data_IF_694771848624
#
_entry.id   IF_694771848624
#
_cell.length_a   1.000
_cell.length_b   1.000
_cell.length_c   1.000
_cell.angle_alpha   90.00
_cell.angle_beta   90.00
_cell.angle_gamma   90.00
#
_symmetry.space_group_name_H-M   'P 1'
#
loop_
_entity.id
_entity.type
_entity.pdbx_description
1 polymer ?
#
# COMPACT_ATOMS: atom_id res chain seq x y z
N UNK A 1 -12.85 4.79 -12.28
CA UNK A 1 -11.37 4.46 -11.13
C UNK A 1 -10.52 5.75 -10.72
N UNK A 2 -10.35 5.58 -8.99
CA UNK A 2 -9.54 6.94 -8.73
C UNK A 2 -8.06 6.70 -8.60
N UNK A 3 -7.52 7.29 -7.55
CA UNK A 3 -6.07 7.33 -7.20
C UNK A 3 -6.37 7.87 -6.23
N UNK A 4 -5.66 6.85 -5.45
CA UNK A 4 -5.13 7.59 -3.62
C UNK A 4 -4.14 7.93 -3.72
N UNK A 5 -3.66 9.06 -3.18
CA UNK A 5 -2.23 9.58 -2.94
C UNK A 5 -1.80 10.06 -1.50
N UNK A 6 -1.22 9.12 -0.87
CA UNK A 6 -0.70 9.10 0.58
C UNK A 6 0.68 9.71 0.36
N UNK A 7 0.32 11.27 1.15
CA UNK A 7 1.42 11.71 1.55
C UNK A 7 2.25 11.38 2.83
N UNK A 8 2.97 11.36 3.10
CA UNK A 8 3.76 10.59 4.59
C UNK A 8 4.42 12.28 5.61
N UNK A 9 4.32 12.12 6.58
CA UNK A 9 4.56 13.40 7.23
C UNK A 9 6.30 13.83 6.87
N UNK A 10 6.34 15.18 7.23
CA UNK A 10 7.60 15.46 6.86
C UNK A 10 8.36 15.94 7.88
N UNK A 11 9.21 15.59 8.58
CA UNK A 11 9.90 16.67 9.87
C UNK A 11 9.72 18.01 9.93
N UNK A 12 9.29 18.98 10.58
CA UNK A 12 9.42 20.69 10.95
C UNK A 12 9.56 20.63 11.94
N UNK A 13 9.35 19.92 13.25
CA UNK A 13 9.41 20.49 14.30
C UNK A 13 10.80 20.72 14.93
N UNK A 14 11.45 21.23 15.70
CA UNK A 14 13.06 21.61 16.27
C UNK A 14 13.15 19.87 17.27
N UNK A 15 12.10 19.61 17.70
CA UNK A 15 11.43 18.16 18.63
C UNK A 15 10.19 18.21 19.16
N UNK A 16 9.58 17.64 18.35
CA UNK A 16 7.91 17.01 19.35
C UNK A 16 7.92 15.73 19.38
N UNK A 17 7.33 15.73 20.81
CA UNK A 17 6.59 14.10 20.55
C UNK A 17 5.52 14.24 20.77
N UNK A 18 4.72 13.38 20.25
CA UNK A 18 3.20 12.76 20.57
C UNK A 18 2.98 11.38 20.64
N UNK A 19 1.51 11.15 21.30
CA UNK A 19 1.52 9.79 22.11
C UNK A 19 -0.16 10.21 21.91
N UNK A 20 -0.76 8.72 21.70
CA UNK A 20 -2.32 8.50 21.11
C UNK A 20 -2.33 7.48 21.82
N UNK A 21 -3.42 7.40 22.62
CA UNK A 21 -4.00 5.93 22.66
C UNK A 21 -5.40 5.93 23.61
N UNK A 22 -5.99 4.75 23.16
CA UNK A 22 -6.90 4.31 22.85
C UNK A 22 -7.37 3.11 23.27
N UNK A 23 -8.84 3.06 23.94
CA UNK A 23 -9.28 1.82 24.32
C UNK A 23 -11.31 1.75 23.93
N UNK A 24 -11.47 0.64 23.67
CA UNK A 24 -12.97 0.66 23.29
C UNK A 24 -13.24 -1.00 23.98
N UNK A 25 -14.86 -1.13 23.73
CA UNK A 25 -14.89 -2.60 23.82
C UNK A 25 -14.48 -3.54 23.57
N UNK A 26 -14.31 -4.86 23.86
CA UNK A 26 -13.78 -6.09 23.23
C UNK A 26 -12.32 -6.02 23.39
N UNK A 27 -11.36 -5.19 24.34
CA UNK A 27 -10.21 -5.63 24.40
C UNK A 27 -9.27 -4.95 23.55
N UNK A 28 -10.42 -3.70 22.65
CA UNK A 28 -9.89 -3.01 22.08
C UNK A 28 -9.09 -2.09 22.55
N UNK A 29 -7.47 -1.81 22.11
CA UNK A 29 -6.27 -1.07 22.23
C UNK A 29 -5.55 -0.83 21.55
N UNK A 30 -5.35 0.64 21.27
CA UNK A 30 -4.34 1.24 20.19
C UNK A 30 -3.80 2.34 20.86
N UNK A 31 -1.97 2.34 20.71
CA UNK A 31 -1.02 3.09 21.17
C UNK A 31 -0.04 3.59 19.51
N UNK A 32 -0.17 5.11 19.91
CA UNK A 32 0.55 5.73 18.39
C UNK A 32 1.31 6.70 19.31
N UNK A 33 2.81 6.38 18.72
CA UNK A 33 3.71 6.90 19.46
C UNK A 33 4.84 8.06 18.47
N UNK A 34 5.20 9.24 18.22
CA UNK A 34 5.17 9.84 17.00
C UNK A 34 6.23 11.13 17.63
N UNK A 35 8.25 10.56 16.94
CA UNK A 35 9.26 11.55 17.51
C UNK A 35 9.61 12.31 16.18
N UNK A 36 9.01 13.63 16.14
CA UNK A 36 9.60 14.41 15.59
C UNK A 36 11.03 15.17 15.35
N UNK A 37 12.17 15.41 14.61
CA UNK A 37 13.09 16.45 15.09
C UNK A 37 13.80 16.80 13.55
N UNK A 38 13.39 18.43 13.57
CA UNK A 38 14.25 19.35 12.58
C UNK A 38 14.81 19.91 12.80
N UNK A 39 16.44 19.57 12.67
CA UNK A 39 17.45 20.37 13.08
C UNK A 39 18.58 20.90 11.53
N UNK A 40 18.45 22.16 11.36
CA UNK A 40 19.01 22.65 10.02
C UNK A 40 18.87 21.74 8.89
N UNK A 41 19.68 21.14 8.64
CA UNK A 41 19.96 20.33 7.28
C UNK A 41 19.19 19.22 6.90
N UNK A 42 18.87 18.33 8.85
CA UNK A 42 18.32 17.01 8.65
C UNK A 42 17.17 17.26 8.95
N UNK A 43 16.27 15.93 9.05
CA UNK A 43 15.04 15.76 9.91
C UNK A 43 15.06 14.35 9.78
N UNK A 44 14.28 13.89 11.00
CA UNK A 44 13.98 12.56 11.39
C UNK A 44 12.56 12.17 11.63
N UNK A 45 11.65 11.69 11.25
CA UNK A 45 10.33 11.42 11.67
C UNK A 45 9.89 9.76 12.10
N UNK A 46 9.99 9.40 13.39
CA UNK A 46 10.01 8.10 13.90
C UNK A 46 8.81 7.75 14.46
N UNK A 47 7.69 7.11 13.87
CA UNK A 47 6.20 6.43 13.78
C UNK A 47 6.31 5.18 14.60
N UNK A 48 5.86 4.76 15.35
CA UNK A 48 5.33 3.15 16.41
C UNK A 48 3.85 3.35 16.57
N UNK A 49 2.76 2.20 15.71
CA UNK A 49 1.79 1.94 16.61
C UNK A 49 1.40 0.52 16.87
N UNK A 50 1.03 0.60 17.66
CA UNK A 50 0.74 -1.07 18.16
C UNK A 50 -0.79 -1.01 18.56
N UNK A 51 -1.67 -1.75 18.12
CA UNK A 51 -3.17 -2.49 17.83
C UNK A 51 -3.29 -3.50 18.25
N UNK A 52 -4.37 -3.76 19.14
CA UNK A 52 -4.60 -5.09 19.82
C UNK A 52 -6.33 -4.96 19.67
N UNK A 53 -6.72 -6.16 19.78
CA UNK A 53 -8.13 -6.38 20.14
C UNK A 53 -8.51 -7.99 20.02
N UNK A 54 -9.31 -8.39 21.05
CA UNK A 54 -9.74 -9.88 21.17
C UNK A 54 -10.85 -10.50 20.01
N UNK A 55 -11.23 -9.31 19.11
CA UNK A 55 -12.07 -9.55 18.50
C UNK A 55 -13.43 -9.42 18.90
N UNK A 56 -14.56 -9.84 17.81
CA UNK A 56 -15.94 -9.83 18.34
C UNK A 56 -16.95 -11.19 17.72
N UNK A 57 -18.00 -11.70 18.12
CA UNK A 57 -18.71 -12.31 17.12
C UNK A 57 -20.16 -12.23 17.96
N UNK A 58 -20.83 -12.65 16.78
CA UNK A 58 -22.37 -12.09 17.42
C UNK A 58 -22.79 -12.97 18.67
N UNK A 59 -24.37 -12.75 19.48
CA UNK A 59 -24.42 -13.31 20.14
C UNK A 59 -24.87 -14.85 19.66
N UNK A 60 -25.32 -15.63 20.56
CA UNK A 60 -25.97 -16.76 20.36
C UNK A 60 -27.09 -16.69 19.64
N UNK A 61 -27.69 -17.58 18.44
CA UNK A 61 -28.96 -17.34 18.37
C UNK A 61 -29.63 -18.74 18.84
N UNK A 62 -30.68 -18.15 19.70
CA UNK A 62 -31.71 -19.13 19.92
C UNK A 62 -32.77 -19.57 19.68
N UNK A 63 -33.10 -20.64 19.30
CA UNK A 63 -34.50 -20.91 18.54
C UNK A 63 -35.83 -21.72 19.83
N UNK A 64 -36.63 -21.05 20.30
CA UNK A 64 -36.96 -22.37 21.31
C UNK A 64 -36.50 -22.02 22.74
N UNK A 65 -35.79 -21.84 22.77
CA UNK A 65 -34.90 -21.50 24.03
C UNK A 65 -33.59 -22.50 24.06
N UNK A 66 -33.44 -22.79 22.83
CA UNK A 66 -31.90 -23.85 22.49
C UNK A 66 -30.88 -23.00 22.02
N UNK A 67 -30.05 -22.99 22.33
CA UNK A 67 -28.92 -22.61 21.36
C UNK A 67 -28.38 -23.49 20.38
N UNK A 68 -28.40 -22.74 18.93
CA UNK A 68 -28.37 -23.50 17.47
C UNK A 68 -27.17 -22.96 16.93
N UNK A 69 -26.45 -22.80 17.88
CA UNK A 69 -24.65 -22.48 17.62
C UNK A 69 -24.00 -24.35 16.40
N UNK A 70 -24.31 -24.27 15.67
CA UNK A 70 -23.24 -25.49 14.81
C UNK A 70 -22.23 -24.57 14.69
N UNK A 71 -22.10 -23.12 14.35
CA UNK A 71 -20.96 -22.88 13.93
C UNK A 71 -20.25 -21.99 14.51
N UNK A 72 -18.82 -21.47 14.91
CA UNK A 72 -18.26 -20.59 15.62
C UNK A 72 -17.30 -19.62 14.34
N UNK A 73 -18.62 -18.52 14.32
CA UNK A 73 -18.03 -17.92 12.57
C UNK A 73 -17.84 -16.05 13.42
N UNK A 74 -16.05 -15.90 13.35
CA UNK A 74 -16.22 -14.47 14.59
C UNK A 74 -16.67 -13.45 13.40
N UNK A 75 -17.08 -12.35 13.54
CA UNK A 75 -17.58 -10.83 13.14
C UNK A 75 -16.63 -10.23 12.48
N UNK A 76 -15.63 -10.65 13.89
CA UNK A 76 -14.44 -9.83 13.84
C UNK A 76 -13.15 -10.63 14.51
N UNK A 77 -12.07 -10.63 14.12
CA UNK A 77 -11.19 -11.94 14.41
C UNK A 77 -10.54 -11.07 15.48
N UNK A 78 -9.71 -11.74 16.52
CA UNK A 78 -8.96 -10.92 17.38
C UNK A 78 -7.81 -10.82 16.71
N UNK A 79 -7.01 -9.56 17.27
CA UNK A 79 -5.76 -9.47 16.41
C UNK A 79 -4.99 -8.95 17.25
N UNK A 80 -3.47 -8.68 17.00
CA UNK A 80 -2.73 -7.96 17.56
C UNK A 80 -1.44 -7.27 16.07
N UNK A 81 -1.64 -5.84 16.03
CA UNK A 81 -0.17 -5.33 15.20
C UNK A 81 0.82 -4.44 15.83
N UNK A 82 1.68 -4.95 14.88
CA UNK A 82 3.22 -3.36 15.24
C UNK A 82 3.35 -2.95 14.05
N UNK A 83 3.34 -1.91 14.28
CA UNK A 83 3.65 -1.27 12.69
C UNK A 83 4.49 0.16 13.79
N UNK A 84 5.92 0.24 13.05
CA UNK A 84 7.07 0.87 13.04
C UNK A 84 7.62 1.67 11.48
N UNK A 85 7.93 2.93 11.52
CA UNK A 85 8.07 3.61 10.84
C UNK A 85 9.10 4.39 10.95
N UNK A 86 10.33 4.88 9.90
CA UNK A 86 11.25 6.26 9.91
C UNK A 86 11.56 6.69 8.97
N UNK A 87 11.72 7.38 8.85
CA UNK A 87 12.15 9.10 7.76
C UNK A 87 12.87 9.83 7.87
N UNK A 88 14.36 9.88 7.17
CA UNK A 88 14.87 10.95 7.44
C UNK A 88 15.04 11.31 6.40
N UNK A 89 15.14 12.94 6.29
CA UNK A 89 15.75 14.14 5.42
C UNK A 89 16.60 14.20 5.55
N UNK A 90 17.60 14.79 4.43
CA UNK A 90 18.88 16.02 3.91
C UNK A 90 18.63 16.91 3.13
N UNK A 91 18.74 18.34 3.68
CA UNK A 91 18.78 19.34 2.68
C UNK A 91 20.54 19.86 2.19
N UNK A 92 20.84 19.03 1.47
CA UNK A 92 22.34 19.11 1.31
C UNK A 92 22.86 20.52 1.31
N UNK A 93 21.96 21.05 0.04
CA UNK A 93 21.92 22.94 -0.33
C UNK A 93 20.71 23.24 -0.66
N UNK A 94 20.14 24.13 -0.96
CA UNK A 94 19.19 24.53 -1.27
C UNK A 94 17.96 24.27 -2.66
N UNK A 95 19.55 23.41 -3.21
CA UNK A 95 18.77 22.78 -4.90
C UNK A 95 18.65 21.71 -4.30
N UNK A 96 19.58 20.75 -3.42
CA UNK A 96 19.45 19.59 -3.55
C UNK A 96 19.29 18.70 -1.72
N UNK A 97 17.73 17.92 -2.53
CA UNK A 97 17.34 17.42 -0.80
C UNK A 97 17.12 16.01 -1.54
N UNK A 98 17.52 14.85 -0.25
CA UNK A 98 17.59 13.43 -0.10
C UNK A 98 16.35 13.31 1.05
N UNK A 99 15.98 11.92 0.15
CA UNK A 99 15.03 10.97 1.87
C UNK A 99 15.36 9.47 1.80
N UNK A 100 15.14 9.29 2.77
CA UNK A 100 14.97 7.57 3.05
C UNK A 100 14.41 7.32 4.52
N UNK A 101 13.50 6.22 3.67
CA UNK A 101 12.05 5.89 4.62
C UNK A 101 12.09 4.48 4.89
N UNK A 102 12.31 3.76 6.06
CA UNK A 102 11.90 2.31 6.31
C UNK A 102 10.86 1.93 6.94
N UNK A 103 10.28 1.10 7.38
CA UNK A 103 9.05 0.45 7.87
C UNK A 103 9.12 -0.81 7.83
N UNK A 104 8.30 -1.48 9.35
CA UNK A 104 7.97 -2.87 9.51
C UNK A 104 6.66 -3.06 10.41
N UNK A 105 6.16 -3.52 9.75
CA UNK A 105 4.93 -3.98 10.26
C UNK A 105 4.86 -6.02 10.03
N UNK A 106 4.28 -6.09 11.46
CA UNK A 106 3.56 -7.33 12.06
C UNK A 106 2.14 -7.32 12.31
N UNK A 107 1.10 -7.90 12.00
CA UNK A 107 -0.31 -8.45 12.37
C UNK A 107 0.17 -9.92 12.34
N UNK A 108 -0.59 -10.81 14.02
CA UNK A 108 -1.34 -11.84 13.92
C UNK A 108 -2.86 -11.54 13.96
N UNK A 109 -3.44 -12.75 13.29
CA UNK A 109 -4.72 -12.81 13.50
C UNK A 109 -5.49 -14.09 14.20
N UNK A 110 -5.77 -14.00 14.99
CA UNK A 110 -6.22 -14.85 15.99
C UNK A 110 -7.77 -15.68 15.38
N UNK A 111 -7.46 -17.09 15.03
CA UNK A 111 -9.05 -18.00 14.83
C UNK A 111 -9.61 -18.90 15.98
N UNK A 112 -10.71 -18.67 16.10
CA UNK A 112 -11.41 -20.00 16.87
C UNK A 112 -10.45 -21.33 16.35
N UNK A 113 -10.10 -22.30 17.54
CA UNK A 113 -9.21 -23.40 17.43
C UNK A 113 -10.33 -24.51 17.58
N UNK A 114 -10.31 -25.19 16.02
CA UNK A 114 -11.19 -26.48 15.82
C UNK A 114 -11.19 -27.53 16.68
N UNK A 115 -12.36 -27.77 17.04
CA UNK A 115 -12.11 -28.81 18.09
C UNK A 115 -13.65 -29.62 17.91
N UNK A 116 -13.48 -31.13 18.40
CA UNK A 116 -14.59 -32.27 18.17
C UNK A 116 -16.62 -31.40 18.22
N UNK A 117 -16.40 -30.84 19.19
CA UNK A 117 -17.70 -30.24 19.67
C UNK A 117 -17.68 -28.70 19.14
N UNK A 118 -16.85 -28.24 17.99
CA UNK A 118 -16.45 -27.06 17.69
C UNK A 118 -16.96 -27.25 15.92
N UNK A 119 -17.91 -26.87 15.52
CA UNK A 119 -17.55 -26.82 13.87
C UNK A 119 -17.44 -25.20 13.22
N UNK A 120 -16.66 -25.59 12.40
CA UNK A 120 -16.19 -24.19 11.91
C UNK A 120 -15.13 -23.25 12.30
N UNK A 121 -14.12 -24.20 13.38
CA UNK A 121 -13.30 -23.75 13.80
C UNK A 121 -11.93 -23.67 13.07
N UNK A 122 -10.70 -23.59 13.31
CA UNK A 122 -9.70 -23.38 12.48
C UNK A 122 -8.65 -24.04 13.22
N UNK A 123 -7.54 -25.06 12.07
CA UNK A 123 -6.40 -25.54 12.48
C UNK A 123 -5.14 -24.25 12.32
N UNK A 124 -5.57 -23.14 11.98
CA UNK A 124 -4.54 -22.53 11.99
C UNK A 124 -4.58 -21.00 12.49
N UNK A 125 -3.81 -20.40 13.05
CA UNK A 125 -3.43 -18.46 13.24
C UNK A 125 -3.14 -18.03 11.82
N UNK A 126 -3.72 -16.93 11.14
CA UNK A 126 -2.96 -16.22 10.01
C UNK A 126 -1.97 -15.34 10.85
N UNK A 127 -0.54 -15.37 10.05
CA UNK A 127 -0.01 -14.10 10.43
C UNK A 127 0.59 -13.50 9.18
N UNK A 128 1.00 -11.90 9.30
CA UNK A 128 1.48 -11.27 7.92
C UNK A 128 2.80 -10.77 9.17
N UNK A 129 3.52 -10.21 7.74
CA UNK A 129 4.58 -9.48 8.42
C UNK A 129 5.47 -8.85 6.76
N UNK A 130 5.14 -7.61 7.15
CA UNK A 130 6.26 -6.92 5.89
C UNK A 130 7.38 -5.70 6.05
N UNK A 131 8.13 -5.15 5.17
CA UNK A 131 9.28 -4.52 5.11
C UNK A 131 8.93 -3.44 4.15
N UNK A 132 9.12 -2.23 4.24
CA UNK A 132 8.80 -1.04 3.09
C UNK A 132 9.92 -0.33 3.79
N UNK A 133 10.82 0.14 2.26
CA UNK A 133 11.69 1.02 1.82
C UNK A 133 11.74 2.07 1.44
N UNK A 134 12.10 3.13 0.79
CA UNK A 134 12.75 3.98 0.07
C UNK A 134 13.68 4.95 0.00
N UNK A 135 14.28 5.42 -1.12
CA UNK A 135 14.84 6.54 -0.70
C UNK A 135 14.87 7.36 -2.14
N UNK A 136 14.99 8.72 -1.84
CA UNK A 136 14.77 9.66 -3.19
C UNK A 136 15.68 10.77 -3.24
N UNK A 137 15.87 11.28 -4.41
CA UNK A 137 17.18 12.41 -4.60
C UNK A 137 15.74 13.50 -4.95
N UNK A 138 15.56 14.92 -4.79
CA UNK A 138 15.26 16.26 -5.33
C UNK A 138 16.21 17.04 -5.62
N UNK A 139 16.58 17.38 -7.09
CA UNK A 139 16.83 18.78 -7.34
C UNK A 139 16.47 19.69 -8.00
N UNK A 140 16.23 20.58 -7.84
CA UNK A 140 16.04 22.47 -7.95
C UNK A 140 16.64 22.88 -8.85
N UNK A 141 16.40 23.24 -10.33
CA UNK A 141 17.06 23.52 -11.32
C UNK A 141 16.81 25.05 -11.37
N UNK A 142 15.75 25.37 -10.69
CA UNK A 142 15.21 26.58 -10.67
C UNK A 142 13.99 26.44 -9.27
N UNK A 143 13.38 27.67 -9.05
CA UNK A 143 12.41 27.68 -8.61
C UNK A 143 11.00 27.24 -9.33
N UNK A 144 10.90 26.93 -10.51
CA UNK A 144 10.00 26.60 -11.02
C UNK A 144 10.15 25.15 -11.92
N UNK A 145 11.74 24.60 -11.65
CA UNK A 145 12.11 23.18 -12.46
C UNK A 145 12.80 22.60 -11.17
N UNK A 146 11.98 21.39 -11.56
CA UNK A 146 12.72 20.26 -10.68
C UNK A 146 12.96 18.78 -11.18
N UNK A 147 13.77 18.34 -10.83
CA UNK A 147 14.13 16.66 -11.31
C UNK A 147 14.09 16.08 -10.02
N UNK A 148 13.32 15.07 -10.20
CA UNK A 148 13.06 13.92 -8.96
C UNK A 148 13.24 12.26 -9.16
N UNK A 149 14.08 11.75 -8.82
CA UNK A 149 14.12 10.09 -8.55
C UNK A 149 13.42 9.53 -7.16
N UNK A 150 13.23 8.78 -7.48
CA UNK A 150 12.24 7.57 -6.51
C UNK A 150 12.56 6.41 -6.56
N UNK A 151 12.99 5.80 -5.57
CA UNK A 151 12.72 4.60 -5.71
C UNK A 151 12.29 3.88 -4.40
N UNK A 152 11.44 2.62 -4.43
CA UNK A 152 11.09 1.90 -3.03
C UNK A 152 10.46 0.96 -3.25
N UNK A 153 10.76 -0.02 -2.61
CA UNK A 153 10.75 -0.81 -2.17
C UNK A 153 9.11 -1.94 -1.13
N UNK A 154 8.70 -3.11 -1.05
CA UNK A 154 8.24 -3.61 -0.16
C UNK A 154 8.19 -5.03 -0.51
N UNK A 155 8.29 -5.90 0.76
CA UNK A 155 8.42 -7.26 0.82
C UNK A 155 7.17 -7.54 1.75
N UNK A 156 5.89 -8.23 1.41
CA UNK A 156 5.12 -8.99 2.06
C UNK A 156 4.33 -10.56 2.05
N UNK A 157 5.05 -11.14 3.22
CA UNK A 157 4.62 -12.36 3.75
C UNK A 157 3.44 -13.03 4.35
N UNK A 158 2.85 -13.54 4.12
CA UNK A 158 1.98 -14.51 4.85
C UNK A 158 2.18 -15.76 5.38
N UNK A 159 1.69 -16.11 6.81
CA UNK A 159 1.65 -17.52 7.09
C UNK A 159 1.19 -17.82 7.76
N UNK A 160 1.00 -18.94 7.95
CA UNK A 160 -0.16 -19.39 8.58
C UNK A 160 0.76 -20.39 9.98
N UNK A 161 0.47 -19.89 11.31
CA UNK A 161 0.86 -20.39 12.26
C UNK A 161 -0.59 -21.48 13.27
N UNK A 162 0.60 -22.86 12.72
CA UNK A 162 -0.37 -24.26 13.17
C UNK A 162 -0.82 -24.11 14.49
N UNK A 163 -1.95 -24.72 15.20
CA UNK A 163 -2.40 -24.18 16.46
C UNK A 163 -2.52 -26.17 16.28
N UNK A 164 -2.76 -26.61 15.77
CA UNK A 164 -3.19 -28.41 15.80
C UNK A 164 -2.26 -28.85 14.79
N UNK A 165 -1.82 -30.15 14.98
CA UNK A 165 -1.08 -30.96 13.90
C UNK A 165 -1.80 -30.96 12.38
N UNK A 166 -1.97 -30.54 11.68
CA UNK A 166 -1.71 -30.14 9.92
C UNK A 166 -0.75 -30.11 9.56
N UNK A 167 -1.28 -31.26 7.78
CA UNK A 167 -0.15 -31.21 6.63
C UNK A 167 1.49 -31.34 7.21
N UNK A 168 1.65 -32.22 8.28
CA UNK A 168 3.11 -32.06 8.74
C UNK A 168 3.69 -31.36 9.35
N UNK A 169 2.75 -29.57 9.79
CA UNK A 169 3.11 -29.10 10.19
C UNK A 169 2.87 -28.94 12.12
N UNK A 170 3.53 -29.29 13.02
CA UNK A 170 3.01 -29.05 14.51
C UNK A 170 2.52 -28.11 14.87
N UNK A 171 1.85 -27.99 15.76
CA UNK A 171 1.47 -26.77 16.96
C UNK A 171 2.61 -25.89 17.09
N UNK A 172 2.35 -24.57 16.98
CA UNK A 172 3.28 -23.23 17.05
C UNK A 172 4.13 -23.24 15.39
N UNK A 173 4.11 -24.01 14.52
CA UNK A 173 4.69 -23.81 13.33
C UNK A 173 4.42 -22.98 12.61
N UNK A 174 4.88 -22.24 11.93
CA UNK A 174 4.81 -21.54 10.61
C UNK A 174 4.95 -21.81 8.94
N UNK A 175 4.05 -22.04 8.57
CA UNK A 175 4.27 -22.32 6.70
C UNK A 175 3.68 -20.97 6.09
N UNK A 176 4.63 -20.42 5.80
CA UNK A 176 4.76 -19.13 4.61
C UNK A 176 3.73 -19.88 3.18
N UNK A 177 2.69 -18.93 2.96
CA UNK A 177 1.48 -19.12 2.43
C UNK A 177 1.60 -18.54 1.04
N UNK A 178 2.40 -17.39 1.15
CA UNK A 178 2.27 -16.26 -0.06
C UNK A 178 3.55 -15.36 0.41
N UNK A 179 4.72 -14.77 -0.71
CA UNK A 179 5.15 -13.64 -0.23
C UNK A 179 5.41 -12.70 -1.60
N UNK A 180 5.13 -11.90 -1.32
CA UNK A 180 5.23 -10.66 -2.60
C UNK A 180 5.82 -9.30 -1.89
N UNK A 181 6.60 -9.56 -3.49
CA UNK A 181 7.52 -8.04 -3.19
C UNK A 181 7.10 -7.18 -4.51
N UNK A 182 7.23 -5.89 -4.16
CA UNK A 182 7.35 -5.12 -5.63
C UNK A 182 8.74 -3.91 -4.74
N UNK A 183 9.34 -3.70 -6.34
CA UNK A 183 10.03 -2.28 -6.68
C UNK A 183 9.62 -1.66 -7.87
N UNK A 184 9.81 -0.42 -7.22
CA UNK A 184 9.43 0.77 -8.42
C UNK A 184 10.84 1.51 -8.36
N UNK A 185 10.46 2.78 -9.56
CA UNK A 185 11.53 3.65 -9.87
C UNK A 185 10.78 4.37 -10.47
N UNK A 186 11.40 5.40 -10.32
CA UNK A 186 10.67 6.97 -11.06
C UNK A 186 11.49 7.76 -11.46
N UNK A 187 11.78 8.65 -12.24
CA UNK A 187 12.67 9.44 -12.64
C UNK A 187 11.14 10.53 -13.32
N UNK A 188 11.27 12.03 -12.66
CA UNK A 188 10.49 13.13 -13.18
C UNK A 188 11.12 14.12 -13.56
N UNK A 189 10.49 14.74 -13.89
CA UNK A 189 10.67 16.21 -14.27
C UNK A 189 9.51 17.07 -13.95
N UNK A 190 9.57 18.07 -13.00
CA UNK A 190 7.87 19.46 -13.67
C UNK A 190 9.26 20.66 -14.10
N UNK A 191 8.50 21.12 -15.03
CA UNK A 191 9.36 22.36 -15.70
C UNK A 191 7.93 23.66 -15.73
N UNK A 192 8.41 24.62 -15.59
CA UNK A 192 7.55 25.75 -15.65
C UNK A 192 7.96 27.16 -16.73
N UNK A 193 7.65 26.37 -17.73
CA UNK A 193 8.35 26.62 -18.59
C UNK A 193 8.34 28.49 -19.16
N UNK A 194 6.69 29.15 -18.43
CA UNK A 194 6.33 30.08 -18.43
C UNK A 194 5.84 30.13 -16.97
N UNK A 195 4.91 31.38 -17.16
CA UNK A 195 4.32 32.10 -15.45
C UNK A 195 2.94 31.31 -15.36
N UNK A 196 2.61 30.86 -16.87
CA UNK A 196 1.07 30.30 -16.99
C UNK A 196 0.99 28.96 -17.37
N UNK A 197 2.03 28.30 -17.74
CA UNK A 197 2.41 26.44 -17.87
C UNK A 197 3.11 26.07 -16.91
N UNK A 198 2.68 24.79 -17.11
CA UNK A 198 3.54 23.94 -16.26
C UNK A 198 3.57 22.15 -17.12
N UNK A 199 4.80 21.75 -16.93
CA UNK A 199 4.99 20.52 -17.67
C UNK A 199 5.59 19.41 -16.92
N UNK A 200 4.65 18.31 -16.90
CA UNK A 200 5.17 17.22 -16.04
C UNK A 200 5.29 16.00 -16.81
N UNK A 201 6.86 15.31 -16.99
CA UNK A 201 6.84 14.25 -17.46
C UNK A 201 7.65 13.14 -16.71
N UNK A 202 7.78 11.80 -16.90
CA UNK A 202 8.62 10.83 -16.59
C UNK A 202 8.20 9.48 -17.18
N UNK A 203 9.03 8.61 -16.40
CA UNK A 203 9.44 7.29 -16.68
C UNK A 203 9.37 6.65 -15.12
N UNK A 204 8.64 5.19 -15.34
CA UNK A 204 8.48 4.57 -13.72
C UNK A 204 8.53 2.93 -14.64
N UNK A 205 9.39 2.23 -13.53
CA UNK A 205 9.56 1.12 -14.15
C UNK A 205 8.97 0.31 -12.27
N UNK A 206 8.41 -0.70 -12.42
CA UNK A 206 7.38 -1.54 -11.50
C UNK A 206 8.16 -3.09 -11.84
N UNK A 207 8.73 -3.71 -10.75
CA UNK A 207 8.22 -4.92 -10.78
C UNK A 207 7.96 -5.66 -9.35
N UNK A 208 7.22 -6.67 -10.09
CA UNK A 208 6.47 -7.73 -9.15
C UNK A 208 7.02 -8.87 -8.87
N UNK A 209 7.06 -9.12 -7.82
CA UNK A 209 7.33 -10.78 -7.61
C UNK A 209 6.57 -11.32 -6.48
N UNK A 210 5.67 -12.87 -6.79
CA UNK A 210 4.86 -13.42 -6.19
C UNK A 210 5.32 -14.77 -6.28
N UNK A 211 5.61 -15.44 -4.84
CA UNK A 211 5.99 -16.76 -4.09
C UNK A 211 4.58 -17.41 -3.63
N UNK A 212 4.28 -18.51 -3.68
CA UNK A 212 3.25 -19.17 -3.13
C UNK A 212 3.62 -20.78 -3.15
N UNK A 213 4.79 -21.40 -1.81
CA UNK A 213 5.22 -22.61 -1.91
C UNK A 213 4.17 -23.90 -1.88
N UNK A 214 2.70 -23.49 -1.31
CA UNK A 214 1.73 -24.20 -1.60
C UNK A 214 1.30 -24.85 -2.88
N UNK A 215 1.49 -23.88 -3.46
CA UNK A 215 1.01 -24.40 -5.25
C UNK A 215 2.64 -24.57 -6.08
N UNK A 216 3.90 -24.60 -5.83
CA UNK A 216 4.84 -24.32 -6.28
C UNK A 216 4.84 -23.03 -7.69
N UNK A 217 4.13 -21.84 -6.81
CA UNK A 217 4.06 -20.81 -8.12
C UNK A 217 5.42 -19.75 -7.22
N UNK A 218 6.14 -19.40 -8.40
CA UNK A 218 7.05 -18.32 -8.51
C UNK A 218 7.20 -17.40 -9.84
N UNK A 219 6.68 -16.64 -9.42
CA UNK A 219 6.61 -15.94 -10.95
C UNK A 219 7.27 -14.54 -10.66
N UNK A 220 7.41 -13.99 -11.84
CA UNK A 220 7.60 -12.16 -11.90
C UNK A 220 7.24 -11.56 -12.77
N UNK A 221 6.68 -10.01 -12.64
CA UNK A 221 6.62 -9.26 -13.83
C UNK A 221 6.71 -8.31 -14.14
N UNK A 222 6.82 -7.20 -14.69
CA UNK A 222 7.51 -5.85 -14.84
C UNK A 222 6.08 -4.93 -15.12
N UNK A 223 6.73 -3.71 -15.32
CA UNK A 223 5.72 -2.67 -16.39
C UNK A 223 6.61 -1.47 -16.11
N UNK A 224 6.31 -0.99 -17.25
CA UNK A 224 7.84 0.03 -17.87
C UNK A 224 6.55 1.13 -18.42
N UNK A 225 6.97 2.35 -18.00
CA UNK A 225 5.96 3.67 -18.18
C UNK A 225 6.84 4.79 -18.86
N UNK A 226 5.79 5.25 -19.43
CA UNK A 226 6.46 6.98 -19.68
C UNK A 226 5.52 7.29 -19.82
N UNK A 227 5.23 8.92 -19.10
CA UNK A 227 4.56 9.78 -19.31
C UNK A 227 4.66 11.14 -19.53
N UNK A 228 4.04 11.97 -20.12
CA UNK A 228 3.82 13.90 -20.05
C UNK A 228 2.17 13.77 -20.05
N UNK A 229 2.42 14.76 -19.09
CA UNK A 229 1.45 16.41 -18.99
C UNK A 229 2.09 17.30 -19.46
N UNK A 230 1.08 18.34 -20.07
CA UNK A 230 1.14 20.03 -19.98
C UNK A 230 0.13 20.76 -19.39
N UNK A 231 0.07 21.23 -18.39
CA UNK A 231 -1.05 22.15 -17.98
C UNK A 231 -0.54 23.39 -18.40
N UNK A 232 -1.49 24.49 -18.93
CA UNK A 232 -1.38 25.60 -19.09
C UNK A 232 -2.84 26.71 -18.65
N UNK A 233 -2.74 27.75 -18.65
CA UNK A 233 -3.62 28.90 -18.08
C UNK A 233 -3.43 29.67 -19.42
N UNK A 234 -4.58 30.23 -19.93
CA UNK A 234 -5.22 30.68 -20.77
C UNK A 234 -5.99 32.08 -20.26
N UNK A 235 -5.60 32.95 -20.58
CA UNK A 235 -6.43 34.16 -20.44
C UNK A 235 -7.23 34.49 -19.19
N UNK A 236 -6.63 34.45 -18.06
CA UNK A 236 -6.76 34.41 -16.93
C UNK A 236 -7.80 33.42 -16.49
N UNK A 237 -9.09 32.85 -17.24
CA UNK A 237 -10.12 32.00 -16.90
C UNK A 237 -10.44 30.93 -17.10
N UNK A 238 -9.28 30.65 -18.20
CA UNK A 238 -9.55 29.16 -18.84
C UNK A 238 -8.19 28.36 -18.27
N UNK A 239 -7.96 26.72 -17.92
CA UNK A 239 -7.04 25.92 -17.64
C UNK A 239 -7.02 24.98 -18.21
N UNK A 240 -6.17 24.60 -19.39
CA UNK A 240 -6.12 23.25 -20.43
C UNK A 240 -4.82 22.62 -19.18
N UNK A 241 -5.41 21.40 -19.68
CA UNK A 241 -4.66 20.31 -19.38
C UNK A 241 -4.30 19.20 -20.62
N UNK A 242 -3.32 18.83 -20.95
CA UNK A 242 -3.28 17.97 -22.53
C UNK A 242 -2.22 16.98 -21.37
N UNK A 243 -2.69 15.41 -21.52
CA UNK A 243 -1.73 14.21 -20.97
C UNK A 243 -1.51 12.83 -21.89
N UNK A 244 -0.23 12.36 -21.60
CA UNK A 244 -0.60 11.29 -22.18
C UNK A 244 0.48 10.17 -21.46
N UNK A 245 0.29 9.14 -21.33
CA UNK A 245 0.73 8.21 -20.56
C UNK A 245 0.66 6.99 -21.60
N UNK A 246 1.84 6.19 -21.91
CA UNK A 246 2.10 4.77 -22.35
C UNK A 246 2.74 3.63 -21.45
N UNK A 247 1.75 2.86 -21.25
CA UNK A 247 2.33 1.55 -19.82
C UNK A 247 2.50 0.41 -20.72
N UNK A 248 4.29 -0.33 -20.52
CA UNK A 248 4.40 -1.62 -21.08
C UNK A 248 4.43 -2.98 -20.24
N UNK A 249 3.03 -3.42 -19.99
CA UNK A 249 3.11 -4.73 -18.77
C UNK A 249 3.80 -6.02 -19.96
N UNK A 250 5.00 -6.71 -19.72
CA UNK A 250 5.58 -7.94 -19.92
C UNK A 250 4.39 -8.91 -20.49
N UNK A 251 2.90 -8.83 -19.93
CA UNK A 251 2.11 -10.16 -20.17
C UNK A 251 0.81 -9.47 -21.08
N UNK A 252 0.45 -8.40 -20.98
CA UNK A 252 -0.62 -7.87 -21.59
C UNK A 252 -0.21 -6.81 -22.83
N UNK A 253 1.04 -6.50 -23.09
CA UNK A 253 1.55 -5.91 -23.77
C UNK A 253 1.56 -4.23 -23.38
N UNK A 254 1.36 -3.04 -24.92
CA UNK A 254 1.66 -1.91 -24.67
C UNK A 254 0.18 -1.33 -24.63
N UNK A 255 -0.34 -0.07 -23.71
CA UNK A 255 -1.31 0.41 -23.89
C UNK A 255 -1.37 2.04 -23.66
N UNK A 256 -1.46 2.96 -24.26
CA UNK A 256 -1.92 4.49 -25.00
C UNK A 256 -3.06 4.77 -23.41
N UNK A 257 -2.76 5.80 -23.05
CA UNK A 257 -3.82 6.33 -22.19
C UNK A 257 -3.65 8.19 -22.21
N UNK A 258 -4.30 9.01 -23.41
CA UNK A 258 -4.71 9.94 -23.43
C UNK A 258 -5.63 10.56 -21.97
N UNK A 259 -5.10 12.14 -21.73
CA UNK A 259 -5.89 12.76 -21.19
C UNK A 259 -6.14 14.19 -21.53
N UNK A 260 -7.59 14.39 -21.76
CA UNK A 260 -7.28 16.12 -22.19
C UNK A 260 -8.97 16.56 -20.79
N UNK A 261 -8.39 18.09 -20.09
CA UNK A 261 -9.01 18.31 -19.48
C UNK A 261 -9.20 20.11 -19.56
N UNK A 262 -10.07 20.57 -19.27
CA UNK A 262 -10.47 22.00 -19.19
C UNK A 262 -11.38 22.64 -18.53
N UNK A 263 -10.91 23.63 -17.33
CA UNK A 263 -11.65 24.33 -16.60
C UNK A 263 -11.53 25.79 -16.63
N UNK A 264 -13.06 26.48 -16.76
CA UNK A 264 -13.46 27.63 -17.01
C UNK A 264 -13.83 28.39 -15.71
N UNK A 265 -13.57 29.33 -16.08
CA UNK A 265 -14.32 30.63 -14.15
C UNK A 265 -14.78 31.28 -14.85
N UNK A 266 -16.09 31.47 -14.46
CA UNK A 266 -17.12 32.64 -14.56
C UNK A 266 -17.42 33.25 -13.31
N UNK A 267 -16.80 34.13 -13.14
CA UNK A 267 -17.06 35.16 -11.73
C UNK A 267 -17.03 33.98 -10.93
N UNK A 268 -17.96 33.73 -9.85
CA UNK A 268 -17.77 32.77 -8.86
C UNK A 268 -18.20 31.19 -9.37
N UNK A 269 -18.34 30.98 -10.41
CA UNK A 269 -18.40 29.53 -10.85
C UNK A 269 -17.34 28.76 -11.96
N UNK A 270 -17.17 27.63 -11.65
CA UNK A 270 -15.81 26.53 -12.44
C UNK A 270 -16.58 25.83 -12.96
N UNK A 271 -16.52 25.86 -14.14
CA UNK A 271 -17.21 24.67 -15.43
C UNK A 271 -15.68 23.48 -15.55
N UNK A 272 -16.16 22.49 -15.39
CA UNK A 272 -14.53 21.93 -15.62
C UNK A 272 -15.56 20.31 -16.70
N UNK A 273 -14.27 20.34 -17.86
CA UNK A 273 -15.07 19.00 -18.32
C UNK A 273 -13.47 18.05 -18.83
N UNK A 274 -14.10 17.06 -18.71
CA UNK A 274 -12.59 15.69 -18.49
C UNK A 274 -12.93 14.88 -19.60
N UNK A 275 -11.80 14.57 -20.83
CA UNK A 275 -11.74 13.19 -20.90
C UNK A 275 -10.35 12.77 -20.70
N UNK A 276 -10.87 11.36 -20.06
CA UNK A 276 -9.29 10.27 -20.30
C UNK A 276 -10.00 9.09 -19.97
N UNK A 277 -8.80 7.80 -20.67
CA UNK A 277 -8.65 6.70 -21.11
C UNK A 277 -8.42 6.23 -19.95
N UNK A 278 -8.52 4.94 -19.03
CA UNK A 278 -7.93 4.48 -18.46
C UNK A 278 -7.68 3.09 -18.93
N UNK A 279 -6.25 2.62 -18.17
CA UNK A 279 -5.90 1.70 -18.14
C UNK A 279 -5.26 0.93 -16.63
N UNK A 280 -5.69 -0.65 -16.53
CA UNK A 280 -5.06 -0.87 -15.42
C UNK A 280 -4.07 -2.33 -16.04
N UNK A 281 -3.64 -2.23 -15.71
CA UNK A 281 -2.79 -3.99 -15.67
C UNK A 281 -3.27 -4.71 -14.79
N UNK A 282 -3.40 -6.03 -15.57
CA UNK A 282 -3.59 -7.12 -13.96
C UNK A 282 -2.44 -7.35 -13.17
N UNK A 283 -2.46 -7.30 -11.91
CA UNK A 283 -1.63 -7.98 -10.42
C UNK A 283 -0.96 -8.92 -10.61
N UNK A 284 -0.38 -9.45 -10.42
CA UNK A 284 0.41 -10.62 -10.53
C UNK A 284 -0.41 -11.54 -9.19
N UNK A 285 -1.16 -11.02 -8.61
CA UNK A 285 -1.92 -12.31 -7.97
C UNK A 285 -3.32 -12.72 -9.20
N UNK A 286 -3.89 -11.67 -9.28
CA UNK A 286 -4.59 -12.06 -10.75
C UNK A 286 -4.30 -12.93 -11.72
N UNK A 287 -3.08 -12.49 -12.57
CA UNK A 287 -2.40 -13.18 -13.35
C UNK A 287 -2.55 -14.42 -13.14
N UNK A 288 -1.80 -15.33 -12.01
CA UNK A 288 -1.96 -16.55 -11.49
C UNK A 288 -3.04 -17.18 -10.56
N UNK A 289 -4.12 -16.37 -10.56
CA UNK A 289 -5.11 -16.88 -9.53
C UNK A 289 -5.57 -18.12 -10.44
N UNK A 290 -6.08 -18.05 -11.42
CA UNK A 290 -6.40 -18.95 -12.26
C UNK A 290 -5.46 -20.47 -12.15
N UNK A 291 -4.52 -20.36 -12.02
CA UNK A 291 -3.06 -21.54 -11.93
C UNK A 291 -3.51 -22.27 -10.29
N UNK A 292 -3.50 -21.73 -9.31
CA UNK A 292 -3.86 -21.83 -7.76
C UNK A 292 -5.34 -22.69 -7.73
N UNK A 293 -6.19 -22.29 -8.87
CA UNK A 293 -7.22 -23.21 -7.95
C UNK A 293 -7.13 -24.18 -9.00
N UNK A 294 -6.49 -24.49 -10.11
CA UNK A 294 -6.49 -25.61 -11.02
C UNK A 294 -5.79 -26.66 -9.55
N UNK A 295 -4.57 -26.47 -9.62
CA UNK A 295 -3.78 -26.94 -8.47
C UNK A 295 -4.40 -27.85 -7.08
N UNK A 296 -5.64 -26.83 -6.35
CA UNK A 296 -6.13 -27.24 -5.46
C UNK A 296 -6.99 -28.10 -6.01
N UNK A 297 -7.70 -28.11 -6.91
CA UNK A 297 -9.18 -28.90 -7.43
C UNK A 297 -8.64 -30.37 -7.49
N UNK A 298 -7.40 -30.32 -8.10
CA UNK A 298 -6.90 -31.78 -8.38
C UNK A 298 -6.22 -32.36 -7.21
N UNK A 299 -6.65 -31.91 -5.70
CA UNK A 299 -5.75 -33.11 -5.22
C UNK A 299 -7.15 -33.46 -4.11
N UNK A 300 -8.57 -33.06 -4.63
CA UNK A 300 -9.60 -33.66 -4.12
C UNK A 300 -10.10 -34.80 -4.98
N UNK A 301 -9.65 -35.75 -5.33
CA UNK A 301 -9.65 -36.78 -5.62
C UNK A 301 -9.24 -37.89 -5.20
#
# INVERSE_FOLDING_TARGET
GGVINIITNEPKDVVAFSSNSSYTRKNQFSQGLNLDIAQGKIGSYTSYKYDHSDGWQNSRLTEDGEDIIETIAPLSLGYSSNNFSQKFTYDATEQLSFYANGGYYNRGLERPVEREDITGGSKYNTAYEGYNWGAGVKYKLSKRNVIQFDYSGNNYASRYKYLIENSGYLPGQYALTKLQKFHDAELKGIFGFTTNSTTVFGVDYRREVLRRPDSDLDKSVYTASAYGQHEVKLWNHLTGVVGVRYDHHEQTGGRFTPKVAAMYNIGNFNVRATYAAGFRAPGIDELYYHMFKKTMGTRAT
#
